data_IF_619886366298
#
_entry.id   IF_619886366298
#
_cell.length_a   1.000
_cell.length_b   1.000
_cell.length_c   1.000
_cell.angle_alpha   90.00
_cell.angle_beta   90.00
_cell.angle_gamma   90.00
#
_symmetry.space_group_name_H-M   'P 1'
#
loop_
_entity.id
_entity.type
_entity.pdbx_description
1 polymer ?
#
# COMPACT_ATOMS: atom_id res chain seq x y z
N UNK A 1 38.31 17.28 25.15
CA UNK A 1 37.44 16.51 26.38
C UNK A 1 35.89 17.12 26.04
N UNK A 2 35.16 16.67 24.83
CA UNK A 2 33.83 17.41 24.91
C UNK A 2 32.97 16.17 25.60
N UNK A 3 32.70 15.76 26.56
CA UNK A 3 31.99 14.71 26.90
C UNK A 3 30.64 15.46 27.81
N UNK A 4 29.29 15.70 26.93
CA UNK A 4 28.54 15.60 27.88
C UNK A 4 27.65 17.40 27.36
N UNK A 5 27.73 17.46 26.22
CA UNK A 5 26.99 18.34 25.71
C UNK A 5 25.98 18.32 24.38
N UNK A 6 24.70 18.23 24.38
CA UNK A 6 23.52 18.26 23.53
C UNK A 6 24.37 18.20 21.97
N UNK A 7 24.74 19.30 21.67
CA UNK A 7 25.48 19.34 20.41
C UNK A 7 26.76 18.46 19.99
N UNK A 8 27.50 17.49 21.07
CA UNK A 8 27.94 16.49 20.87
C UNK A 8 27.38 14.82 21.16
N UNK A 9 26.26 15.26 21.25
CA UNK A 9 25.60 14.14 21.18
C UNK A 9 25.07 13.56 20.09
N UNK A 10 24.24 15.11 19.69
CA UNK A 10 23.82 15.47 17.87
C UNK A 10 25.06 15.23 16.95
N UNK A 11 26.04 15.36 17.32
CA UNK A 11 27.32 15.02 16.31
C UNK A 11 28.02 13.85 16.37
N UNK A 12 27.98 13.18 17.30
CA UNK A 12 27.76 11.74 17.51
C UNK A 12 26.81 10.77 17.14
N UNK A 13 25.53 11.57 16.52
CA UNK A 13 24.28 10.93 16.54
C UNK A 13 24.45 11.08 15.07
N UNK A 14 24.99 12.68 13.89
CA UNK A 14 24.97 12.83 12.86
C UNK A 14 26.51 11.72 12.32
N UNK A 15 27.56 11.53 13.01
CA UNK A 15 28.71 10.96 13.20
C UNK A 15 28.32 9.25 13.01
N UNK A 16 27.45 8.93 13.28
CA UNK A 16 26.67 7.28 13.36
C UNK A 16 25.74 7.14 12.62
N UNK A 17 25.30 8.11 12.06
CA UNK A 17 24.12 8.32 10.56
C UNK A 17 25.20 8.15 9.27
N UNK A 18 26.44 8.71 9.26
CA UNK A 18 26.91 9.41 8.33
C UNK A 18 27.91 8.26 8.04
N UNK A 19 28.62 7.11 9.44
CA UNK A 19 28.98 6.09 9.76
C UNK A 19 28.80 4.38 9.08
N UNK A 20 27.59 4.44 9.48
CA UNK A 20 26.49 3.21 9.19
C UNK A 20 27.23 2.90 7.95
N UNK A 21 27.38 1.51 7.87
CA UNK A 21 27.61 1.33 6.78
C UNK A 21 26.22 1.17 6.13
N UNK A 22 25.88 1.87 4.74
CA UNK A 22 24.89 1.52 3.86
C UNK A 22 25.05 0.12 3.42
N UNK A 23 23.73 -0.27 3.42
CA UNK A 23 24.03 -1.99 2.46
C UNK A 23 23.74 -1.60 1.30
N UNK A 24 24.96 -3.11 0.98
CA UNK A 24 25.30 -2.74 -0.56
C UNK A 24 24.26 -3.39 -1.53
N UNK A 25 23.84 -2.96 -2.52
CA UNK A 25 23.08 -3.12 -3.24
C UNK A 25 23.88 -4.81 -3.85
N UNK A 26 22.27 -5.74 -3.53
CA UNK A 26 22.83 -7.09 -3.52
C UNK A 26 22.06 -7.68 -4.95
N UNK A 27 22.38 -8.90 -5.13
CA UNK A 27 21.62 -10.12 -6.67
C UNK A 27 20.34 -10.06 -5.79
N UNK A 28 19.89 -10.08 -4.18
CA UNK A 28 18.91 -10.19 -3.65
C UNK A 28 17.75 -9.49 -3.93
N UNK A 29 18.32 -7.87 -3.84
CA UNK A 29 17.53 -7.14 -3.85
C UNK A 29 17.17 -6.73 -5.35
N UNK A 30 18.17 -7.11 -6.31
CA UNK A 30 18.22 -6.99 -7.77
C UNK A 30 16.97 -7.80 -8.07
N UNK A 31 16.93 -8.95 -7.60
CA UNK A 31 15.49 -9.91 -7.57
C UNK A 31 14.51 -9.54 -7.22
N UNK A 32 14.32 -9.29 -5.95
CA UNK A 32 12.99 -8.25 -5.41
C UNK A 32 12.31 -7.25 -6.06
N UNK A 33 13.57 -6.40 -6.71
CA UNK A 33 12.93 -5.49 -7.56
C UNK A 33 12.60 -5.95 -9.14
N UNK A 34 12.94 -6.68 -9.60
CA UNK A 34 12.57 -7.79 -10.77
C UNK A 34 11.40 -8.16 -10.37
N UNK A 35 10.95 -8.51 -9.38
CA UNK A 35 9.63 -9.43 -9.34
C UNK A 35 8.80 -8.91 -8.93
N UNK A 36 9.04 -7.24 -8.59
CA UNK A 36 7.89 -6.25 -7.89
C UNK A 36 7.91 -5.54 -9.54
N UNK A 37 8.36 -5.45 -10.56
CA UNK A 37 8.21 -4.83 -11.39
C UNK A 37 6.85 -5.79 -12.66
N UNK A 38 7.15 -7.18 -12.37
CA UNK A 38 6.51 -8.23 -12.52
C UNK A 38 5.39 -7.98 -12.19
N UNK A 39 5.09 -8.28 -10.80
CA UNK A 39 4.22 -8.32 -10.24
C UNK A 39 3.15 -6.95 -10.12
N UNK A 40 3.61 -5.94 -10.22
CA UNK A 40 2.92 -4.46 -10.91
C UNK A 40 2.36 -4.66 -12.35
N UNK A 41 3.30 -5.39 -13.19
CA UNK A 41 2.60 -5.97 -14.78
C UNK A 41 1.58 -6.32 -14.70
N UNK A 42 1.68 -7.52 -14.21
CA UNK A 42 0.51 -8.64 -13.57
C UNK A 42 -0.89 -7.87 -13.10
N UNK A 43 -0.43 -6.84 -12.22
CA UNK A 43 -1.89 -6.68 -11.19
C UNK A 43 -2.29 -5.49 -12.52
N UNK A 44 -1.98 -4.35 -12.96
CA UNK A 44 -2.48 -4.35 -14.09
C UNK A 44 -3.28 -4.52 -14.97
N UNK A 45 -2.38 -5.67 -15.65
CA UNK A 45 -3.03 -6.53 -16.82
C UNK A 45 -4.49 -7.36 -15.98
N UNK A 46 -4.33 -8.03 -14.45
CA UNK A 46 -5.40 -8.55 -14.44
C UNK A 46 -6.73 -7.93 -14.03
N UNK A 47 -6.14 -6.56 -13.33
CA UNK A 47 -7.57 -5.70 -13.08
C UNK A 47 -8.14 -4.87 -14.63
N UNK A 48 -7.77 -4.68 -15.45
CA UNK A 48 -8.15 -4.81 -17.31
C UNK A 48 -8.72 -5.64 -17.15
N UNK A 49 -8.25 -7.05 -17.13
CA UNK A 49 -8.92 -8.05 -17.69
C UNK A 49 -10.02 -8.46 -16.98
N UNK A 50 -10.08 -8.32 -15.70
CA UNK A 50 -11.43 -8.92 -14.94
C UNK A 50 -12.68 -7.64 -14.94
N UNK A 51 -11.84 -6.14 -15.04
CA UNK A 51 -13.29 -5.34 -15.43
C UNK A 51 -13.85 -5.52 -16.72
N UNK A 52 -12.92 -5.77 -17.82
CA UNK A 52 -13.79 -6.45 -19.00
C UNK A 52 -14.47 -7.37 -19.29
N UNK A 53 -14.00 -8.10 -18.20
CA UNK A 53 -15.00 -9.64 -18.45
C UNK A 53 -16.45 -9.06 -17.82
N UNK A 54 -16.48 -8.38 -16.30
CA UNK A 54 -17.80 -8.30 -15.76
C UNK A 54 -18.63 -7.19 -16.80
N UNK A 55 -17.58 -6.43 -18.16
CA UNK A 55 -18.51 -5.90 -18.93
C UNK A 55 -19.51 -6.96 -20.25
N UNK A 56 -17.97 -7.93 -21.12
CA UNK A 56 -18.87 -9.29 -21.49
C UNK A 56 -20.08 -9.81 -20.68
N UNK A 57 -19.67 -9.86 -19.31
CA UNK A 57 -21.06 -11.13 -18.65
C UNK A 57 -22.03 -10.49 -18.56
N UNK A 58 -21.98 -9.06 -19.15
CA UNK A 58 -23.63 -8.45 -19.22
C UNK A 58 -23.28 -7.97 -17.23
N UNK A 59 -22.59 -7.77 -16.79
CA UNK A 59 -22.69 -7.40 -15.18
C UNK A 59 -22.23 -5.72 -15.10
N UNK A 60 -22.45 -4.54 -15.62
CA UNK A 60 -21.99 -3.49 -15.69
C UNK A 60 -21.98 -2.43 -14.34
N UNK A 61 -22.79 -3.04 -13.34
CA UNK A 61 -22.28 -2.38 -12.17
C UNK A 61 -21.21 -2.68 -11.69
N UNK A 62 -21.10 -4.18 -11.70
CA UNK A 62 -19.35 -4.60 -11.03
C UNK A 62 -18.22 -4.03 -12.06
N UNK A 63 -18.31 -4.18 -12.82
CA UNK A 63 -17.49 -3.94 -14.39
C UNK A 63 -17.18 -2.14 -13.79
N UNK A 64 -18.39 -1.30 -13.61
CA UNK A 64 -18.23 0.35 -13.35
C UNK A 64 -17.67 0.57 -11.84
N UNK A 65 -17.82 -0.47 -11.20
CA UNK A 65 -17.04 -0.50 -9.67
C UNK A 65 -15.74 -0.60 -10.04
N UNK A 66 -15.52 -1.57 -10.69
CA UNK A 66 -14.10 -2.27 -10.58
C UNK A 66 -13.03 -0.59 -10.88
N UNK A 67 -13.76 -0.41 -12.56
CA UNK A 67 -13.15 0.51 -13.07
C UNK A 67 -12.42 1.93 -11.97
N UNK A 68 -14.47 2.10 -11.47
CA UNK A 68 -13.92 3.51 -10.50
C UNK A 68 -12.79 2.99 -9.42
N UNK A 69 -12.46 1.83 -9.47
CA UNK A 69 -11.80 1.78 -7.67
C UNK A 69 -10.34 2.02 -8.25
N UNK A 70 -9.80 1.07 -9.69
CA UNK A 70 -8.79 1.73 -10.60
C UNK A 70 -8.25 2.58 -11.07
N UNK A 71 -9.11 3.46 -11.55
CA UNK A 71 -8.75 4.86 -11.99
C UNK A 71 -8.51 5.67 -10.58
N UNK A 72 -9.66 5.91 -9.43
CA UNK A 72 -9.65 6.32 -8.57
C UNK A 72 -7.61 5.72 -7.79
N UNK A 73 -7.65 4.85 -7.51
CA UNK A 73 -6.56 4.43 -6.92
C UNK A 73 -5.01 4.85 -8.09
N UNK A 74 -5.21 4.98 -9.48
CA UNK A 74 -4.07 5.44 -10.10
C UNK A 74 -4.17 6.85 -10.14
N UNK A 75 -5.43 7.29 -10.35
CA UNK A 75 -5.17 8.81 -9.97
C UNK A 75 -4.59 9.53 -8.71
N UNK A 76 -4.41 8.69 -7.97
CA UNK A 76 -4.00 9.26 -6.23
C UNK A 76 -2.91 8.95 -6.52
N UNK A 77 -2.40 7.73 -6.49
CA UNK A 77 -0.63 7.28 -6.87
C UNK A 77 -0.16 8.09 -7.90
N UNK A 78 -0.69 8.28 -8.94
CA UNK A 78 0.16 9.05 -9.80
C UNK A 78 0.79 10.57 -9.45
N UNK A 79 -0.70 10.98 -8.53
CA UNK A 79 -0.99 12.42 -8.21
C UNK A 79 0.30 12.56 -6.60
N UNK A 80 0.55 11.43 -6.04
CA UNK A 80 1.07 11.16 -5.01
C UNK A 80 2.78 11.38 -5.48
N UNK A 81 2.84 10.45 -7.10
CA UNK A 81 4.00 10.20 -7.76
C UNK A 81 4.57 11.44 -7.64
N UNK A 82 3.79 12.53 -8.81
CA UNK A 82 4.24 13.56 -9.36
C UNK A 82 5.28 14.48 -8.29
N UNK A 83 3.82 14.84 -6.95
CA UNK A 83 4.63 15.59 -6.09
C UNK A 83 5.48 14.70 -5.21
N UNK A 84 5.85 13.59 -5.06
CA UNK A 84 7.25 13.22 -4.71
C UNK A 84 8.37 13.75 -5.40
N UNK A 85 7.99 13.72 -7.18
CA UNK A 85 9.59 13.94 -8.09
C UNK A 85 9.67 15.61 -7.84
N UNK A 86 8.59 15.94 -7.92
CA UNK A 86 8.72 17.78 -7.76
C UNK A 86 9.52 17.70 -6.45
N UNK A 87 9.10 17.43 -5.36
CA UNK A 87 9.65 17.64 -3.88
C UNK A 87 11.19 16.75 -3.83
N UNK A 88 11.64 16.16 -4.86
CA UNK A 88 12.93 15.60 -4.56
C UNK A 88 13.80 16.75 -5.87
N UNK A 89 13.34 17.17 -6.93
CA UNK A 89 13.71 18.39 -7.84
C UNK A 89 13.90 19.40 -6.99
N UNK A 90 13.17 19.96 -6.11
CA UNK A 90 13.48 21.03 -5.44
C UNK A 90 14.11 21.33 -4.13
N UNK A 91 14.29 19.74 -3.54
CA UNK A 91 15.84 19.30 -2.64
C UNK A 91 16.34 19.36 -3.32
N UNK A 92 16.70 18.50 -4.63
CA UNK A 92 18.19 18.54 -5.57
C UNK A 92 18.77 20.02 -5.90
N UNK A 93 17.64 20.70 -6.24
CA UNK A 93 18.21 22.38 -6.41
C UNK A 93 18.72 22.85 -5.18
N UNK A 94 18.61 22.58 -3.79
CA UNK A 94 19.30 23.26 -2.85
C UNK A 94 20.16 22.60 -2.15
N UNK A 95 20.50 21.66 -2.93
CA UNK A 95 21.65 20.82 -2.14
C UNK A 95 22.70 20.81 -3.34
N UNK A 96 22.33 20.76 -4.57
CA UNK A 96 23.22 21.22 -5.34
C UNK A 96 23.83 22.84 -5.67
N UNK A 97 25.17 22.65 -4.85
CA UNK A 97 26.01 23.31 -5.60
C UNK A 97 27.18 22.85 -6.46
N UNK A 98 26.60 21.03 -7.31
CA UNK A 98 27.42 20.40 -7.73
C UNK A 98 27.06 19.01 -8.62
N UNK A 99 25.30 19.20 -8.12
CA UNK A 99 25.05 17.52 -8.65
C UNK A 99 24.08 17.84 -9.80
N UNK A 100 24.26 17.43 -10.74
CA UNK A 100 23.28 17.02 -12.33
C UNK A 100 22.38 17.06 -11.98
N UNK A 101 21.36 18.59 -12.08
CA UNK A 101 19.89 18.43 -12.30
C UNK A 101 19.27 17.33 -13.39
N UNK A 102 18.36 16.33 -13.28
CA UNK A 102 17.70 15.73 -14.03
C UNK A 102 17.42 16.25 -15.55
N UNK A 103 18.00 15.26 -16.06
CA UNK A 103 17.69 15.91 -17.81
C UNK A 103 16.20 15.88 -18.22
N UNK A 104 16.27 16.75 -19.48
CA UNK A 104 14.50 16.90 -19.66
C UNK A 104 13.78 15.92 -20.25
N UNK A 105 14.74 14.49 -21.02
CA UNK A 105 14.08 13.27 -21.09
C UNK A 105 13.91 12.45 -19.99
N UNK A 106 14.41 12.56 -18.81
CA UNK A 106 14.22 11.62 -18.13
C UNK A 106 13.03 12.21 -16.98
N UNK A 107 12.65 13.60 -17.16
CA UNK A 107 11.49 14.08 -16.87
C UNK A 107 10.16 13.76 -17.96
N UNK A 108 10.49 13.41 -19.03
CA UNK A 108 9.15 13.29 -20.02
C UNK A 108 8.88 11.67 -19.55
N UNK A 109 10.24 11.31 -19.28
CA UNK A 109 10.03 10.10 -18.94
C UNK A 109 9.22 9.53 -17.80
N UNK A 110 9.37 10.38 -16.42
CA UNK A 110 8.85 10.21 -15.84
C UNK A 110 7.19 10.72 -15.58
N UNK A 111 7.08 11.63 -16.71
CA UNK A 111 6.29 11.81 -16.76
C UNK A 111 4.81 11.04 -17.59
N UNK A 112 4.80 10.39 -18.39
CA UNK A 112 4.77 9.38 -19.67
C UNK A 112 4.47 8.32 -18.37
N UNK A 113 5.36 7.72 -18.31
CA UNK A 113 5.38 6.51 -17.31
C UNK A 113 4.10 6.39 -15.80
N UNK A 114 4.61 7.75 -15.09
CA UNK A 114 3.02 8.37 -14.45
C UNK A 114 1.87 8.66 -15.06
N UNK A 115 1.34 8.88 -16.39
CA UNK A 115 0.18 9.13 -17.21
C UNK A 115 0.00 7.91 -17.68
N UNK A 116 0.54 6.76 -18.03
CA UNK A 116 0.29 4.98 -18.37
C UNK A 116 -0.09 4.49 -17.13
N UNK A 117 0.18 4.86 -15.90
CA UNK A 117 -0.14 3.77 -14.79
C UNK A 117 0.99 3.36 -14.31
N UNK A 118 2.11 3.32 -14.91
CA UNK A 118 3.78 2.65 -14.57
C UNK A 118 4.26 3.16 -14.26
N UNK A 119 4.32 4.39 -12.94
CA UNK A 119 5.04 5.51 -12.35
C UNK A 119 5.76 4.09 -11.43
N UNK A 120 5.03 3.46 -10.39
CA UNK A 120 5.97 2.65 -10.19
C UNK A 120 6.97 1.70 -10.59
N UNK A 121 6.60 1.03 -11.85
CA UNK A 121 7.85 0.27 -12.56
C UNK A 121 8.89 1.51 -12.84
N UNK A 122 8.48 2.15 -13.27
CA UNK A 122 9.65 3.61 -13.52
C UNK A 122 10.88 3.49 -12.42
N UNK A 123 9.65 3.92 -11.27
CA UNK A 123 10.60 4.36 -9.96
C UNK A 123 11.40 3.01 -9.71
N UNK A 124 11.17 1.92 -9.93
CA UNK A 124 12.00 0.86 -9.65
C UNK A 124 12.60 0.85 -10.65
N UNK A 125 12.85 1.03 -11.71
CA UNK A 125 14.13 1.03 -12.58
C UNK A 125 14.85 1.95 -12.19
N UNK A 126 14.72 3.50 -11.80
CA UNK A 126 15.48 4.03 -11.21
C UNK A 126 16.36 3.98 -10.04
N UNK A 127 16.03 3.24 -9.27
CA UNK A 127 15.86 2.60 -7.92
C UNK A 127 17.08 1.11 -8.62
N UNK A 128 16.79 -0.06 -9.46
CA UNK A 128 17.74 -0.52 -9.91
C UNK A 128 19.03 0.66 -10.43
N UNK A 129 19.00 1.42 -11.35
CA UNK A 129 20.06 2.26 -11.77
C UNK A 129 20.62 3.17 -11.06
N UNK A 130 20.38 2.92 -9.64
CA UNK A 130 21.06 4.21 -8.61
C UNK A 130 21.92 2.94 -8.04
N UNK A 131 21.34 1.39 -7.89
CA UNK A 131 22.17 0.54 -6.97
C UNK A 131 23.28 0.01 -7.97
N UNK A 132 22.92 -0.04 -9.08
CA UNK A 132 24.18 -0.45 -10.22
C UNK A 132 25.08 0.66 -10.50
N UNK A 133 24.93 2.19 -10.40
CA UNK A 133 25.87 3.26 -10.27
C UNK A 133 26.50 3.25 -8.58
N UNK A 134 26.05 2.53 -7.67
CA UNK A 134 26.35 2.23 -6.61
C UNK A 134 27.85 1.36 -6.89
N UNK A 135 27.72 0.66 -7.23
CA UNK A 135 28.79 -1.06 -7.94
C UNK A 135 29.97 -0.58 -8.26
N UNK A 136 29.22 0.01 -9.71
CA UNK A 136 30.26 0.99 -10.69
C UNK A 136 30.66 2.43 -10.17
N UNK A 137 30.67 2.83 -9.01
CA UNK A 137 31.25 3.98 -8.73
C UNK A 137 32.97 3.79 -8.07
N UNK A 138 33.70 4.60 -8.74
CA UNK A 138 34.99 4.59 -8.43
C UNK A 138 35.82 5.14 -7.18
N UNK A 139 35.16 6.38 -6.96
CA UNK A 139 35.16 7.08 -5.85
C UNK A 139 33.80 6.65 -4.70
N UNK A 140 34.87 6.35 -3.15
CA UNK A 140 34.25 5.69 -2.08
C UNK A 140 33.02 7.07 -1.82
N UNK A 141 33.37 8.46 -2.16
CA UNK A 141 32.12 9.27 -1.47
C UNK A 141 31.00 9.12 -2.89
N UNK A 142 31.26 9.00 -4.21
CA UNK A 142 30.27 8.78 -5.08
C UNK A 142 29.39 7.54 -5.05
N UNK A 143 30.01 6.51 -4.71
CA UNK A 143 29.46 5.01 -3.70
C UNK A 143 28.64 5.48 -2.49
N UNK A 144 28.92 6.37 -1.30
CA UNK A 144 28.10 6.28 -0.30
C UNK A 144 26.84 7.38 -0.99
N UNK A 145 27.04 8.20 -2.12
CA UNK A 145 25.82 9.13 -2.75
C UNK A 145 25.05 8.59 -2.98
N UNK A 146 25.45 7.31 -3.99
CA UNK A 146 24.53 6.33 -4.99
C UNK A 146 23.51 5.16 -4.11
N UNK A 147 24.26 5.36 -2.95
CA UNK A 147 23.70 4.30 -2.18
C UNK A 147 22.63 5.34 -1.14
N UNK A 148 22.62 5.92 -1.12
CA UNK A 148 21.77 7.08 0.39
C UNK A 148 20.64 7.30 -1.17
N UNK A 149 20.99 7.85 -1.96
CA UNK A 149 19.88 7.90 -3.06
C UNK A 149 19.22 6.66 -3.55
N UNK A 150 19.54 5.60 -3.02
CA UNK A 150 18.77 4.24 -3.79
C UNK A 150 18.52 3.53 -2.48
N UNK A 151 18.22 3.96 -1.34
CA UNK A 151 17.63 4.00 -0.08
C UNK A 151 16.62 4.71 -0.09
N UNK A 152 16.83 6.50 -0.87
CA UNK A 152 15.40 7.23 -0.89
C UNK A 152 14.61 6.90 -1.87
N UNK A 153 15.19 6.40 -2.62
CA UNK A 153 14.11 5.78 -3.61
C UNK A 153 13.25 4.69 -3.69
N UNK A 154 13.98 3.63 -2.95
CA UNK A 154 13.38 1.95 -2.31
C UNK A 154 12.20 2.75 -1.01
N UNK A 155 12.77 4.05 -0.46
CA UNK A 155 11.49 4.23 0.66
C UNK A 155 10.41 4.85 0.04
N UNK A 156 10.65 5.63 -1.29
CA UNK A 156 9.51 6.28 -1.51
C UNK A 156 8.72 5.07 -2.38
N UNK A 157 9.22 4.15 -3.13
CA UNK A 157 8.56 2.97 -3.92
C UNK A 157 7.46 2.10 -2.92
N UNK A 158 8.45 2.02 -1.58
CA UNK A 158 7.42 1.20 -0.37
C UNK A 158 6.25 1.69 -0.14
N UNK A 159 6.70 3.15 0.24
CA UNK A 159 5.30 4.11 0.56
C UNK A 159 4.29 3.96 -0.19
N UNK A 160 5.12 4.36 -1.64
CA UNK A 160 3.72 4.50 -2.98
C UNK A 160 2.87 3.64 -2.93
N UNK A 161 3.52 2.01 -3.06
CA UNK A 161 3.55 0.96 -3.24
C UNK A 161 2.22 0.45 -1.79
N UNK A 162 2.49 0.75 -0.96
CA UNK A 162 1.84 1.14 0.30
C UNK A 162 0.28 1.39 0.01
N UNK A 163 0.74 2.47 -0.55
CA UNK A 163 -0.71 3.66 -0.74
C UNK A 163 -1.50 2.85 -1.79
N UNK A 164 -1.03 2.46 -3.04
CA UNK A 164 -1.58 1.51 -4.06
C UNK A 164 -2.61 0.53 -3.71
N UNK A 165 -1.66 -0.27 -2.92
CA UNK A 165 -2.52 -1.96 -2.83
C UNK A 165 -3.65 -1.38 -1.51
N UNK A 166 -3.08 -0.32 -1.00
CA UNK A 166 -4.85 -0.37 0.13
C UNK A 166 -5.86 0.39 -0.78
N UNK A 167 -5.64 1.08 -1.91
CA UNK A 167 -6.65 2.17 -2.49
C UNK A 167 -7.28 1.31 -3.78
N UNK A 168 -6.31 0.27 -4.41
CA UNK A 168 -6.82 -0.88 -5.39
C UNK A 168 -7.18 -1.89 -5.16
N UNK A 169 -5.73 -2.72 -4.13
CA UNK A 169 -5.85 -3.73 -4.33
C UNK A 169 -6.84 -4.59 -3.15
N UNK A 170 -6.67 -3.57 -1.55
CA UNK A 170 -8.11 -4.34 -0.63
C UNK A 170 -9.36 -4.06 -0.97
N UNK A 171 -10.18 -2.73 -1.57
CA UNK A 171 -11.23 -3.01 -2.32
C UNK A 171 -11.48 -3.64 -3.23
N UNK A 172 -10.37 -3.62 -3.81
CA UNK A 172 -11.22 -4.74 -5.13
C UNK A 172 -10.99 -6.25 -4.69
N UNK A 173 -10.07 -6.89 -3.98
CA UNK A 173 -10.19 -7.87 -2.69
C UNK A 173 -11.66 -8.17 -2.02
N UNK A 174 -12.49 -6.89 -1.71
CA UNK A 174 -13.12 -7.23 -1.17
C UNK A 174 -14.70 -6.99 -2.86
N UNK A 175 -14.26 -6.24 -2.78
CA UNK A 175 -15.77 -6.57 -4.21
C UNK A 175 -15.63 -8.20 -5.12
N UNK A 176 -14.40 -8.37 -5.47
CA UNK A 176 -13.94 -9.76 -6.15
C UNK A 176 -14.85 -11.08 -5.14
N UNK A 177 -14.65 -11.08 -3.39
CA UNK A 177 -14.72 -11.98 -2.76
C UNK A 177 -16.26 -11.77 -2.63
N UNK A 178 -16.79 -10.04 -2.70
CA UNK A 178 -19.04 -10.16 -2.80
C UNK A 178 -18.82 -11.00 -4.19
N UNK A 179 -18.44 -10.42 -5.05
CA UNK A 179 -19.12 -11.33 -6.59
C UNK A 179 -18.42 -12.67 -6.33
N UNK A 180 -17.78 -13.45 -5.50
CA UNK A 180 -17.56 -15.35 -5.77
C UNK A 180 -18.77 -15.21 -4.72
N UNK A 181 -18.97 -14.83 -3.78
CA UNK A 181 -19.66 -15.66 -2.78
C UNK A 181 -21.32 -15.29 -3.25
N UNK A 182 -21.49 -14.10 -4.04
CA UNK A 182 -22.73 -13.92 -4.46
C UNK A 182 -23.28 -14.80 -5.68
N UNK A 183 -22.29 -14.74 -6.62
CA UNK A 183 -22.75 -15.32 -8.26
C UNK A 183 -23.04 -16.73 -7.86
N UNK A 184 -22.05 -17.57 -6.75
CA UNK A 184 -22.34 -18.89 -7.29
C UNK A 184 -21.58 -19.00 -8.69
N UNK A 185 -20.24 -19.25 -8.99
CA UNK A 185 -20.31 -19.75 -10.13
C UNK A 185 -19.81 -21.24 -10.71
N UNK A 186 -20.98 -21.24 -10.50
CA UNK A 186 -21.19 -23.31 -10.68
C UNK A 186 -21.17 -23.33 -12.03
N UNK A 187 -21.15 -22.33 -13.04
CA UNK A 187 -21.38 -22.75 -15.04
C UNK A 187 -19.88 -22.16 -15.76
N UNK A 188 -18.98 -21.44 -14.67
CA UNK A 188 -17.34 -21.34 -15.44
C UNK A 188 -16.30 -21.69 -14.20
N UNK A 189 -15.73 -22.68 -14.76
CA UNK A 189 -14.69 -23.26 -14.00
C UNK A 189 -13.07 -22.59 -14.16
N UNK A 190 -13.50 -21.91 -15.33
CA UNK A 190 -12.23 -21.46 -15.71
C UNK A 190 -11.61 -20.05 -15.46
N UNK A 191 -13.01 -19.27 -15.30
CA UNK A 191 -13.38 -17.90 -15.22
C UNK A 191 -13.00 -17.79 -13.45
N UNK A 192 -13.40 -18.96 -13.01
CA UNK A 192 -13.77 -19.49 -11.35
C UNK A 192 -12.09 -19.01 -10.78
N UNK A 193 -11.59 -20.20 -11.39
CA UNK A 193 -9.72 -20.51 -10.94
C UNK A 193 -8.99 -19.05 -11.56
N UNK A 194 -9.43 -18.10 -12.40
CA UNK A 194 -8.53 -17.24 -12.69
C UNK A 194 -8.81 -16.11 -11.54
N UNK A 195 -9.88 -16.05 -11.14
CA UNK A 195 -10.74 -14.55 -10.08
C UNK A 195 -9.80 -15.53 -8.52
N UNK A 196 -10.06 -16.72 -8.41
CA UNK A 196 -9.34 -17.29 -7.18
C UNK A 196 -7.92 -16.85 -7.47
N UNK A 197 -7.22 -16.75 -8.12
CA UNK A 197 -5.69 -16.64 -8.32
C UNK A 197 -5.32 -15.42 -7.74
N UNK A 198 -6.56 -14.76 -8.85
CA UNK A 198 -6.24 -12.93 -8.91
C UNK A 198 -6.27 -12.35 -7.45
N UNK A 199 -7.06 -12.78 -6.49
CA UNK A 199 -7.97 -12.20 -5.22
C UNK A 199 -7.02 -12.87 -4.46
N UNK A 200 -6.12 -14.09 -4.54
CA UNK A 200 -4.52 -14.42 -4.11
C UNK A 200 -3.38 -13.55 -4.11
N UNK A 201 -3.44 -13.17 -5.47
CA UNK A 201 -2.46 -12.28 -5.63
C UNK A 201 -2.54 -11.17 -5.10
N UNK A 202 -3.73 -10.40 -5.21
CA UNK A 202 -3.84 -9.11 -4.62
C UNK A 202 -3.79 -9.44 -2.98
N UNK A 203 -4.27 -10.05 -2.41
CA UNK A 203 -4.26 -10.49 -1.12
C UNK A 203 -2.42 -10.49 -0.37
N UNK A 204 -1.99 -11.26 -1.09
CA UNK A 204 -0.25 -11.24 -0.56
C UNK A 204 0.41 -9.99 -1.32
N UNK A 205 -0.04 -9.31 -2.30
CA UNK A 205 0.86 -8.54 -2.85
C UNK A 205 0.35 -7.24 -1.20
N UNK A 206 -0.84 -7.02 -1.16
CA UNK A 206 -1.24 -6.22 0.01
C UNK A 206 -0.32 -6.52 1.50
N UNK A 207 -0.61 -7.39 1.81
CA UNK A 207 0.09 -7.92 2.61
C UNK A 207 1.70 -8.16 2.62
N UNK A 208 2.57 -8.26 1.44
CA UNK A 208 3.61 -7.87 1.20
C UNK A 208 4.38 -6.37 1.19
N UNK A 209 3.33 -5.54 0.35
CA UNK A 209 3.49 -3.54 0.60
C UNK A 209 3.34 -3.70 1.93
N UNK A 210 2.63 -4.13 3.00
CA UNK A 210 2.96 -3.67 4.81
C UNK A 210 3.87 -4.13 4.94
N UNK A 211 4.79 -5.11 5.04
CA UNK A 211 5.79 -5.87 5.39
C UNK A 211 7.14 -4.72 4.45
N UNK A 212 7.11 -4.91 3.58
CA UNK A 212 7.65 -4.00 2.98
C UNK A 212 8.21 -2.60 3.27
N UNK A 213 7.20 -1.27 3.84
CA UNK A 213 6.42 -0.75 4.62
C UNK A 213 7.14 -0.57 5.84
N UNK A 214 7.03 -1.68 6.57
CA UNK A 214 7.50 -1.86 7.71
C UNK A 214 8.91 -1.94 8.33
N UNK A 215 9.58 -2.87 7.01
CA UNK A 215 10.97 -2.80 6.96
C UNK A 215 11.56 -1.76 6.94
N UNK A 216 11.63 -0.81 5.65
CA UNK A 216 11.92 0.54 5.52
C UNK A 216 12.01 1.45 6.98
N UNK A 217 11.01 1.19 7.62
CA UNK A 217 10.96 1.37 8.79
C UNK A 217 11.65 1.18 10.06
N UNK A 218 11.56 0.02 9.90
CA UNK A 218 12.88 -0.45 10.89
C UNK A 218 14.42 -0.22 10.20
N UNK A 219 14.83 -0.17 8.95
CA UNK A 219 16.14 0.13 8.55
C UNK A 219 16.55 1.51 9.03
N UNK A 220 15.20 2.50 8.77
CA UNK A 220 15.30 4.19 9.27
C UNK A 220 15.69 3.89 10.84
N UNK A 221 14.79 3.06 11.38
CA UNK A 221 15.92 3.35 13.09
C UNK A 221 16.83 2.56 13.31
N UNK A 222 17.78 2.08 12.03
CA UNK A 222 18.99 1.61 12.50
C UNK A 222 19.16 -0.18 12.95
N UNK A 223 17.68 -0.81 12.49
CA UNK A 223 17.64 -2.31 13.17
C UNK A 223 17.29 -3.20 11.83
N UNK A 224 18.28 -4.01 11.98
CA UNK A 224 18.01 -5.05 10.66
C UNK A 224 16.86 -6.23 11.04
N UNK A 225 15.89 -6.44 10.18
CA UNK A 225 14.89 -7.47 10.11
C UNK A 225 15.63 -8.85 9.40
N UNK A 226 15.85 -9.81 10.27
CA UNK A 226 15.91 -11.05 9.97
C UNK A 226 14.62 -11.83 8.83
N UNK A 227 15.31 -12.69 8.37
CA UNK A 227 14.07 -12.86 7.55
C UNK A 227 13.15 -13.82 7.72
N UNK A 228 13.32 -14.65 8.98
CA UNK A 228 12.35 -15.65 9.69
C UNK A 228 11.30 -14.27 10.23
N UNK A 229 11.95 -13.30 10.76
CA UNK A 229 11.06 -12.65 11.17
C UNK A 229 9.78 -11.33 10.32
N UNK A 230 10.23 -11.59 9.26
CA UNK A 230 9.46 -11.01 7.63
C UNK A 230 8.71 -12.27 8.03
N UNK A 231 8.62 -13.23 7.57
CA UNK A 231 8.04 -14.72 7.22
C UNK A 231 6.92 -14.81 8.07
N UNK A 232 7.16 -14.66 9.12
CA UNK A 232 6.42 -14.63 10.78
C UNK A 232 5.32 -13.21 10.27
N UNK A 233 6.10 -11.81 10.36
CA UNK A 233 5.07 -10.76 10.21
C UNK A 233 4.13 -11.33 8.82
N UNK A 234 4.56 -11.43 7.95
CA UNK A 234 3.96 -11.52 6.31
C UNK A 234 2.21 -12.58 6.94
N UNK A 235 3.06 -13.74 7.69
CA UNK A 235 1.73 -14.67 8.11
C UNK A 235 0.69 -14.07 9.02
N UNK A 236 1.15 -12.94 10.09
CA UNK A 236 0.37 -12.20 10.70
C UNK A 236 -0.37 -11.69 9.94
N UNK A 237 0.23 -10.55 9.17
CA UNK A 237 -0.60 -9.66 8.17
C UNK A 237 -1.58 -10.32 7.20
N UNK A 238 -1.40 -11.73 6.64
CA UNK A 238 -2.23 -11.91 5.92
C UNK A 238 -3.42 -12.89 6.43
N UNK A 239 -3.21 -13.43 8.07
CA UNK A 239 -4.29 -13.61 8.65
C UNK A 239 -5.46 -12.44 9.03
N UNK A 240 -4.41 -11.36 9.94
CA UNK A 240 -4.94 -9.94 9.78
C UNK A 240 -6.17 -9.64 8.90
N UNK A 241 -5.31 -9.21 7.57
CA UNK A 241 -6.51 -8.51 6.74
C UNK A 241 -7.42 -9.49 5.59
N UNK A 242 -6.82 -10.73 5.69
CA UNK A 242 -7.84 -11.61 4.96
C UNK A 242 -9.32 -11.81 6.13
N UNK A 243 -8.99 -12.18 7.17
CA UNK A 243 -9.91 -12.32 7.94
C UNK A 243 -10.72 -11.30 8.05
N UNK A 244 -10.45 -9.87 7.86
CA UNK A 244 -11.37 -8.46 7.77
C UNK A 244 -11.82 -8.34 6.63
N UNK A 245 -11.10 -8.95 5.76
CA UNK A 245 -11.63 -8.19 3.87
C UNK A 245 -13.03 -9.45 3.63
N UNK A 246 -12.46 -11.05 4.45
CA UNK A 246 -13.89 -12.01 4.59
C UNK A 246 -15.07 -11.66 5.10
N UNK A 247 -15.16 -10.30 6.41
CA UNK A 247 -16.01 -10.76 7.39
C UNK A 247 -16.82 -9.51 6.63
N UNK A 248 -15.62 -8.26 5.34
CA UNK A 248 -16.73 -7.07 5.15
C UNK A 248 -17.63 -7.95 4.16
N UNK A 249 -16.95 -8.47 3.07
CA UNK A 249 -17.48 -9.55 1.91
C UNK A 249 -18.29 -10.45 2.33
N UNK A 250 -18.38 -11.27 3.22
CA UNK A 250 -19.61 -11.91 4.03
C UNK A 250 -20.92 -10.82 3.96
N UNK A 251 -20.73 -10.08 5.18
CA UNK A 251 -21.85 -9.07 5.24
C UNK A 251 -22.03 -8.46 4.59
N UNK A 252 -21.16 -7.59 3.16
CA UNK A 252 -21.66 -7.23 1.73
C UNK A 252 -22.75 -8.07 1.22
N UNK A 253 -22.72 -9.49 1.06
CA UNK A 253 -23.08 -10.92 0.51
C UNK A 253 -25.19 -10.50 0.98
N UNK A 254 -24.51 -10.44 2.39
CA UNK A 254 -26.14 -10.58 2.95
C UNK A 254 -27.12 -9.17 2.50
N UNK A 255 -26.48 -8.33 3.13
CA UNK A 255 -27.38 -6.83 3.12
C UNK A 255 -26.84 -6.13 2.08
N UNK A 256 -26.59 -6.53 0.63
CA UNK A 256 -26.01 -5.74 -0.70
C UNK A 256 -25.00 -4.28 -0.57
N UNK A 257 -25.11 -3.82 -1.88
CA UNK A 257 -24.02 -2.90 -1.93
C UNK A 257 -24.26 -1.63 -0.94
N UNK A 258 -25.02 -1.32 -0.16
CA UNK A 258 -24.63 -0.37 0.79
C UNK A 258 -24.34 -0.47 1.79
N UNK A 259 -24.01 -1.61 2.05
CA UNK A 259 -22.71 -1.65 3.12
C UNK A 259 -21.41 -0.46 2.53
N UNK A 260 -21.03 -0.38 1.08
CA UNK A 260 -20.50 0.68 1.43
C UNK A 260 -20.54 1.46 1.94
N UNK A 261 -21.39 2.29 1.46
CA UNK A 261 -22.01 3.85 1.83
C UNK A 261 -21.30 3.67 3.53
N UNK A 262 -21.97 2.62 4.07
CA UNK A 262 -21.09 2.48 5.42
C UNK A 262 -20.17 2.10 5.85
N UNK A 263 -19.10 1.92 5.07
CA UNK A 263 -17.61 1.42 4.79
C UNK A 263 -16.82 3.30 4.61
N UNK A 264 -17.47 3.96 3.99
CA UNK A 264 -17.33 5.27 3.86
C UNK A 264 -17.61 6.28 4.76
N UNK A 265 -18.95 6.09 5.34
CA UNK A 265 -18.83 6.95 6.47
C UNK A 265 -18.28 6.66 7.60
N UNK A 266 -17.61 5.13 7.90
CA UNK A 266 -16.96 4.83 8.97
C UNK A 266 -15.81 5.64 8.64
N UNK A 267 -14.97 5.31 7.64
CA UNK A 267 -13.88 6.19 6.67
C UNK A 267 -13.96 7.64 7.49
N UNK A 268 -14.79 8.18 6.64
CA UNK A 268 -14.67 9.76 7.35
C UNK A 268 -14.72 10.15 8.98
N UNK A 269 -15.89 9.53 9.62
CA UNK A 269 -15.24 9.36 11.07
C UNK A 269 -14.03 8.96 11.46
N UNK A 270 -13.04 8.15 11.22
CA UNK A 270 -11.86 7.52 11.39
C UNK A 270 -10.37 8.81 11.19
N UNK A 271 -11.06 9.33 9.67
CA UNK A 271 -10.93 11.03 9.49
C UNK A 271 -10.55 11.94 10.31
N UNK A 272 -11.93 12.10 10.71
CA UNK A 272 -12.37 13.59 11.17
C UNK A 272 -11.67 13.08 12.95
N UNK A 273 -11.74 11.81 13.61
CA UNK A 273 -10.90 11.78 14.58
C UNK A 273 -9.81 11.67 14.63
N UNK A 274 -8.90 11.40 13.59
CA UNK A 274 -7.29 11.76 13.05
C UNK A 274 -7.09 13.26 13.39
N UNK A 275 -7.79 13.47 12.62
CA UNK A 275 -7.35 15.34 12.20
C UNK A 275 -7.87 15.94 13.37
N UNK A 276 -9.06 15.43 13.90
CA UNK A 276 -8.97 16.14 15.83
C UNK A 276 -7.92 16.19 16.66
N UNK A 277 -7.83 14.77 16.74
CA UNK A 277 -6.85 14.44 18.00
C UNK A 277 -5.13 14.63 17.13
N UNK A 278 -4.53 14.85 16.26
CA UNK A 278 -3.53 14.34 15.58
C UNK A 278 -2.89 16.14 14.78
N UNK A 279 -3.64 16.75 14.45
CA UNK A 279 -3.65 18.19 14.29
C UNK A 279 -2.41 18.88 14.48
N UNK A 280 -1.74 19.13 15.93
CA UNK A 280 -1.15 20.01 16.21
C UNK A 280 0.49 19.20 16.16
N UNK A 281 1.27 18.56 14.91
CA UNK A 281 2.40 18.35 14.97
C UNK A 281 3.31 18.44 13.52
N UNK A 282 2.60 18.97 12.27
CA UNK A 282 2.86 18.61 11.39
C UNK A 282 2.89 20.45 10.85
N UNK A 283 4.97 21.13 10.26
CA UNK A 283 4.84 21.75 9.61
C UNK A 283 4.38 21.58 7.68
N UNK A 284 4.42 21.00 7.68
CA UNK A 284 4.14 20.01 6.05
C UNK A 284 2.81 20.69 5.67
N UNK A 285 2.51 21.11 4.26
CA UNK A 285 1.53 21.86 3.44
C UNK A 285 0.41 21.15 4.07
N UNK A 286 -0.56 22.10 4.01
CA UNK A 286 -2.21 21.42 4.50
C UNK A 286 -2.59 20.17 3.89
N UNK A 287 -2.39 20.66 2.39
CA UNK A 287 -2.96 19.76 1.50
C UNK A 287 -2.03 17.83 2.01
N UNK A 288 -0.94 18.16 2.10
CA UNK A 288 -0.09 16.60 2.01
C UNK A 288 -0.30 15.87 3.39
N UNK A 289 -1.00 16.75 4.31
CA UNK A 289 -0.83 16.64 5.76
C UNK A 289 -2.49 15.55 5.53
N UNK A 290 -3.37 16.18 4.65
CA UNK A 290 -4.72 15.50 4.61
C UNK A 290 -4.34 14.57 4.11
N UNK A 291 -3.66 14.20 3.01
CA UNK A 291 -3.58 13.34 1.95
C UNK A 291 -2.77 12.30 2.50
N UNK A 292 -2.29 12.58 3.65
CA UNK A 292 -1.64 11.62 3.91
C UNK A 292 -2.05 10.79 5.43
N UNK A 293 -2.67 11.82 5.91
CA UNK A 293 -4.19 11.35 6.86
C UNK A 293 -5.36 10.61 6.92
N UNK A 294 -5.46 10.86 5.54
CA UNK A 294 -6.51 10.18 4.64
C UNK A 294 -6.19 8.96 3.77
N UNK A 295 -4.79 8.73 3.31
CA UNK A 295 -4.64 7.05 3.11
C UNK A 295 -4.29 6.43 4.37
N UNK A 296 -3.51 7.45 5.36
CA UNK A 296 -3.43 6.37 6.73
C UNK A 296 -4.53 6.13 7.10
N UNK A 297 -5.53 6.52 7.71
CA UNK A 297 -7.31 6.15 8.25
C UNK A 297 -7.88 5.47 7.65
N UNK A 298 -7.51 5.13 6.40
CA UNK A 298 -8.14 4.29 5.02
C UNK A 298 -7.41 3.16 5.45
N UNK A 299 -6.11 2.96 5.68
CA UNK A 299 -5.70 1.99 6.02
C UNK A 299 -6.05 1.24 7.35
N UNK A 300 -6.71 1.47 8.05
CA UNK A 300 -6.67 1.81 9.46
C UNK A 300 -8.25 0.73 9.43
N UNK A 301 -8.89 0.60 8.55
CA UNK A 301 -10.21 0.31 8.27
C UNK A 301 -9.96 -2.10 8.02
N UNK A 302 -8.85 -1.69 7.74
CA UNK A 302 -8.08 -3.09 7.45
C UNK A 302 -7.02 -3.54 7.93
N UNK A 303 -6.50 -2.75 8.45
CA UNK A 303 -5.24 -3.06 9.77
C UNK A 303 -4.48 -2.27 10.12
N UNK A 304 -4.01 -2.75 11.52
CA UNK A 304 -2.88 -1.49 11.76
C UNK A 304 -1.63 -0.90 11.40
N UNK A 305 -1.65 0.32 10.79
CA UNK A 305 -0.55 0.74 10.60
C UNK A 305 0.24 2.00 11.75
N UNK A 306 1.83 1.43 11.83
CA UNK A 306 2.63 2.36 13.11
C UNK A 306 3.05 3.61 12.76
N UNK A 307 2.28 4.63 12.57
CA UNK A 307 2.17 6.23 11.71
C UNK A 307 3.24 6.70 12.83
N UNK A 308 3.15 6.64 14.35
CA UNK A 308 3.73 7.75 15.41
C UNK A 308 4.28 7.61 16.06
N UNK A 309 5.20 8.06 16.48
CA UNK A 309 6.44 8.04 17.60
C UNK A 309 6.06 7.97 18.90
N UNK A 310 5.75 7.00 19.43
CA UNK A 310 5.34 7.29 21.11
C UNK A 310 5.38 5.84 21.86
N UNK A 311 4.79 5.96 22.84
CA UNK A 311 4.01 4.92 23.84
C UNK A 311 2.73 4.28 23.13
N UNK A 312 3.51 2.74 22.14
CA UNK A 312 2.28 2.50 21.24
C UNK A 312 1.33 1.56 21.44
N UNK A 313 1.38 0.80 23.20
CA UNK A 313 0.90 -0.33 23.35
C UNK A 313 -0.24 -0.14 23.81
N UNK A 314 -0.94 0.94 24.21
CA UNK A 314 -2.45 0.91 24.47
C UNK A 314 -3.08 1.26 23.36
N UNK A 315 -2.57 2.10 22.39
CA UNK A 315 -3.07 3.29 20.92
C UNK A 315 -3.49 1.15 20.13
N UNK A 316 -2.43 0.40 20.04
CA UNK A 316 -2.57 -1.28 19.75
C UNK A 316 -3.24 -1.60 20.31
N UNK A 317 -3.50 -2.05 21.42
CA UNK A 317 -4.35 -2.78 22.25
C UNK A 317 -6.01 -2.58 21.73
N UNK A 318 -6.38 -0.98 22.20
CA UNK A 318 -7.54 -0.51 22.00
C UNK A 318 -7.80 -0.75 20.49
N UNK A 319 -7.16 -0.27 19.60
CA UNK A 319 -7.48 -0.98 18.10
C UNK A 319 -7.71 -2.08 17.59
N UNK A 320 -6.87 -3.05 18.18
CA UNK A 320 -7.80 -4.35 18.08
C UNK A 320 -8.16 -5.15 18.48
N UNK A 321 -8.93 -3.93 19.75
CA UNK A 321 -10.13 -4.99 20.37
C UNK A 321 -11.31 -4.22 19.63
N UNK A 322 -11.78 -2.95 19.33
CA UNK A 322 -12.56 -2.42 18.18
C UNK A 322 -12.86 -3.22 16.93
N UNK A 323 -11.02 -3.43 16.58
CA UNK A 323 -11.21 -4.26 15.28
C UNK A 323 -11.86 -5.59 15.42
N UNK A 324 -11.60 -6.05 15.91
CA UNK A 324 -12.16 -7.94 16.43
C UNK A 324 -13.17 -7.96 16.59
N UNK A 325 -14.07 -6.46 17.55
CA UNK A 325 -15.32 -6.53 18.09
C UNK A 325 -15.74 -5.87 17.00
N UNK A 326 -15.79 -5.52 15.55
CA UNK A 326 -16.59 -4.99 14.42
C UNK A 326 -16.17 -6.40 13.71
N UNK A 327 -15.45 -6.91 13.20
CA UNK A 327 -15.25 -8.41 12.80
C UNK A 327 -16.74 -9.66 13.28
N UNK A 328 -16.75 -9.35 14.76
CA UNK A 328 -17.42 -10.16 15.15
C UNK A 328 -18.83 -10.04 15.03
N UNK A 329 -19.08 -8.59 15.05
CA UNK A 329 -20.43 -8.30 15.05
C UNK A 329 -21.09 -8.54 13.53
N UNK A 330 -19.93 -8.04 12.82
CA UNK A 330 -20.47 -8.48 11.13
C UNK A 330 -20.79 -9.61 11.04
N UNK A 331 -20.17 -10.71 11.58
CA UNK A 331 -20.46 -12.53 11.10
C UNK A 331 -21.51 -12.35 12.31
N UNK A 332 -21.51 -12.22 13.15
CA UNK A 332 -22.68 -12.34 14.17
C UNK A 332 -24.44 -11.88 13.37
N UNK A 333 -24.12 -10.78 13.20
CA UNK A 333 -25.49 -9.97 12.37
C UNK A 333 -25.72 -10.41 10.86
N UNK A 334 -24.58 -10.58 10.37
CA UNK A 334 -24.80 -11.40 8.77
C UNK A 334 -24.96 -13.07 8.86
N UNK A 335 -24.78 -13.49 9.99
CA UNK A 335 -25.22 -15.10 10.48
C UNK A 335 -26.47 -14.83 10.59
N UNK A 336 -27.03 -14.39 11.74
CA UNK A 336 -27.78 -13.72 12.46
C UNK A 336 -29.79 -13.82 11.05
N UNK A 337 -29.28 -12.79 10.09
CA UNK A 337 -29.58 -12.34 9.02
C UNK A 337 -30.27 -13.90 8.07
N UNK A 338 -28.88 -14.53 8.21
CA UNK A 338 -29.22 -15.79 7.50
C UNK A 338 -30.12 -17.05 7.66
N UNK A 339 -29.95 -17.08 9.02
CA UNK A 339 -30.93 -18.28 10.00
C UNK A 339 -32.12 -17.75 10.42
N UNK A 340 -32.88 -16.36 10.10
CA UNK A 340 -34.17 -16.21 10.37
C UNK A 340 -34.96 -16.89 9.18
N UNK A 341 -36.49 -17.11 10.03
CA UNK A 341 -37.35 -18.06 9.44
C UNK A 341 -38.29 -17.61 8.08
N UNK A 342 -37.32 -16.29 7.24
CA UNK A 342 -37.53 -15.96 6.35
C UNK A 342 -37.26 -16.29 4.91
N UNK A 343 -36.75 -17.76 5.17
CA UNK A 343 -35.89 -18.38 3.40
C UNK A 343 -37.66 -19.42 2.91
N UNK A 344 -38.11 -18.40 2.64
CA UNK A 344 -38.90 -18.46 1.68
C UNK A 344 -38.74 -17.20 -0.13
N UNK A 345 -37.19 -17.19 -0.31
CA UNK A 345 -36.61 -16.71 -1.54
C UNK A 345 -37.46 -17.81 -2.11
N UNK A 346 -38.38 -17.53 -3.35
CA UNK A 346 -38.83 -18.47 -4.30
C UNK A 346 -37.76 -18.27 -5.14
N UNK A 347 -37.13 -19.35 -5.70
CA UNK A 347 -36.51 -19.63 -6.79
C UNK A 347 -37.38 -19.25 -8.22
N UNK A 348 -37.18 -17.99 -8.83
CA UNK A 348 -38.02 -17.52 -9.99
C UNK A 348 -37.06 -18.76 -11.02
N UNK A 349 -37.75 -19.82 -11.32
CA UNK A 349 -37.72 -20.22 -12.60
C UNK A 349 -37.82 -18.81 -13.38
N UNK A 350 -36.74 -19.04 -14.58
CA UNK A 350 -36.92 -18.26 -15.43
C UNK A 350 -36.89 -18.83 -16.72
N UNK A 351 -37.77 -19.36 -17.67
CA UNK A 351 -37.79 -20.11 -18.73
C UNK A 351 -37.49 -19.00 -20.07
#
# INVERSE_FOLDING_TARGET
MMKGTAAGELWRRIKKEFLAPVPVFTIVELSIALMFIVACIVDVSTDIFVAAEYFDKEMPLYGALTSIVIVISSFFVCACGLYNYEMEYRNEGRLSQGGSVASRRTWICRIVFTVLQLGLVWRTVEYIASGYKSRTADTDKERQWHQKAMLRKQRVIRVLGLADSFMESAPQLCLQLYVLIKLNPRKDVVGEVLRVVGLLSSWFSLAGAVVGWYKSRLEDAGKEVGLKSQIIYILWRLAETGGRVLCIAYFASVFGLWVLLVLVVHWVVLLLWYLIFFKNGTNDGTLVFFGSSAIYTYSLMFCYLHHQEGPSRYRYIVFYIIFYLENFVMLVVASSATEGPWILVPHRHCG
#
